data_IF_413456600693
#
_entry.id   IF_413456600693
#
_cell.length_a   1.000
_cell.length_b   1.000
_cell.length_c   1.000
_cell.angle_alpha   90.00
_cell.angle_beta   90.00
_cell.angle_gamma   90.00
#
_symmetry.space_group_name_H-M   'P 1'
#
loop_
_entity.id
_entity.type
_entity.pdbx_description
1 polymer ?
#
# COMPACT_ATOMS: atom_id res chain seq x y z
N UNK A 1 -14.63 -6.90 18.31
CA UNK A 1 -15.24 -7.02 17.40
C UNK A 1 -16.60 -7.91 16.74
N UNK A 2 -17.71 -7.92 16.90
CA UNK A 2 -18.67 -8.86 16.14
C UNK A 2 -18.51 -8.97 14.78
N UNK A 3 -18.34 -9.95 14.31
CA UNK A 3 -18.02 -9.75 12.63
C UNK A 3 -19.30 -9.72 11.70
N UNK A 4 -20.84 -9.80 12.49
CA UNK A 4 -21.97 -8.88 12.14
C UNK A 4 -21.22 -7.67 11.18
N UNK A 5 -20.39 -6.87 12.51
CA UNK A 5 -20.20 -5.50 12.10
C UNK A 5 -19.94 -5.43 10.44
N UNK A 6 -19.27 -6.23 10.10
CA UNK A 6 -18.21 -6.38 8.94
C UNK A 6 -19.25 -6.35 7.90
N UNK A 7 -20.42 -6.46 8.26
CA UNK A 7 -21.36 -7.08 6.87
C UNK A 7 -21.52 -7.98 6.61
N UNK A 8 -21.25 -8.67 6.90
CA UNK A 8 -21.74 -10.59 6.51
C UNK A 8 -21.75 -11.59 7.80
N UNK A 9 -22.53 -12.52 7.26
CA UNK A 9 -22.49 -13.33 8.28
C UNK A 9 -21.91 -14.84 8.00
N UNK A 10 -20.69 -15.07 9.01
CA UNK A 10 -19.66 -16.18 8.28
C UNK A 10 -20.55 -17.38 8.34
N UNK A 11 -20.63 -18.39 7.33
CA UNK A 11 -20.56 -19.94 7.31
C UNK A 11 -19.92 -20.70 8.07
N UNK A 12 -18.62 -20.63 7.73
CA UNK A 12 -17.63 -21.54 8.22
C UNK A 12 -16.71 -20.25 8.92
N UNK A 13 -16.90 -20.45 10.48
CA UNK A 13 -16.24 -19.70 11.74
C UNK A 13 -14.78 -20.38 11.71
N UNK A 14 -14.64 -21.76 11.77
CA UNK A 14 -13.14 -22.09 11.38
C UNK A 14 -12.05 -21.32 10.69
N UNK A 15 -12.78 -20.59 9.52
CA UNK A 15 -11.79 -20.03 8.40
C UNK A 15 -11.14 -18.95 9.08
N UNK A 16 -12.44 -18.49 10.11
CA UNK A 16 -11.83 -17.10 10.31
C UNK A 16 -11.27 -16.87 11.68
N UNK A 17 -11.56 -18.07 12.48
CA UNK A 17 -10.31 -18.77 13.68
C UNK A 17 -9.28 -18.97 12.96
N UNK A 18 -8.62 -19.76 12.16
CA UNK A 18 -7.30 -19.68 11.53
C UNK A 18 -6.82 -18.55 10.94
N UNK A 19 -7.93 -17.31 10.69
CA UNK A 19 -7.14 -16.19 9.85
C UNK A 19 -6.33 -15.62 11.08
N UNK A 20 -7.20 -15.71 12.11
CA UNK A 20 -6.46 -15.13 13.55
C UNK A 20 -5.46 -15.87 14.45
N UNK A 21 -4.76 -17.07 13.67
CA UNK A 21 -4.18 -18.26 14.96
C UNK A 21 -2.49 -17.89 13.86
N UNK A 22 -1.90 -17.34 15.14
CA UNK A 22 -0.26 -16.65 14.47
C UNK A 22 0.25 -17.99 14.79
N UNK A 23 1.72 -17.50 14.14
CA UNK A 23 2.64 -19.19 13.38
C UNK A 23 2.79 -19.93 15.05
N UNK A 24 2.83 -18.83 15.93
CA UNK A 24 3.62 -18.78 17.50
C UNK A 24 2.69 -19.77 18.29
N UNK A 25 1.33 -19.89 17.93
CA UNK A 25 0.20 -20.49 18.51
C UNK A 25 -0.20 -21.76 17.69
N UNK A 26 0.44 -22.01 16.77
CA UNK A 26 -0.38 -22.81 15.61
C UNK A 26 0.07 -24.43 16.26
N UNK A 27 -1.27 -24.65 15.66
CA UNK A 27 -1.59 -26.24 15.88
C UNK A 27 -1.30 -27.34 15.01
N UNK A 28 -1.02 -28.80 15.49
CA UNK A 28 -0.72 -29.63 14.44
C UNK A 28 -1.34 -30.39 14.30
N UNK A 29 -1.67 -30.82 13.40
CA UNK A 29 -3.01 -31.94 12.71
C UNK A 29 -2.50 -32.95 13.18
N UNK A 30 -3.60 -33.96 13.04
CA UNK A 30 -3.41 -35.16 13.60
C UNK A 30 -2.29 -36.14 12.18
N UNK A 31 -2.15 -35.31 11.03
CA UNK A 31 -1.39 -35.59 9.73
C UNK A 31 0.26 -34.98 9.84
N UNK A 32 0.00 -34.21 10.95
CA UNK A 32 1.30 -33.39 11.36
C UNK A 32 1.38 -32.11 10.74
N UNK A 33 0.31 -31.68 9.74
CA UNK A 33 0.37 -30.34 8.96
C UNK A 33 0.00 -29.31 9.81
N UNK A 34 1.16 -28.38 10.12
CA UNK A 34 1.00 -26.92 11.44
C UNK A 34 0.10 -25.79 10.49
N UNK A 35 -1.42 -26.05 11.49
CA UNK A 35 -2.29 -24.68 11.14
C UNK A 35 -1.99 -23.42 11.99
N UNK A 36 -1.59 -22.45 10.90
CA UNK A 36 -2.03 -21.11 11.15
C UNK A 36 -2.87 -20.10 10.01
N UNK A 37 -2.49 -18.96 10.17
CA UNK A 37 -2.82 -17.75 8.84
C UNK A 37 -1.78 -17.73 7.83
N UNK A 38 -0.68 -18.50 7.88
CA UNK A 38 0.03 -18.50 6.62
C UNK A 38 -0.53 -18.80 5.11
N UNK A 39 -1.28 -19.97 5.27
CA UNK A 39 -1.94 -20.38 3.86
C UNK A 39 -2.89 -19.11 3.58
N UNK A 40 -3.50 -18.80 4.28
CA UNK A 40 -4.84 -17.88 4.32
C UNK A 40 -4.36 -16.43 3.67
N UNK A 41 -3.36 -16.05 4.51
CA UNK A 41 -2.67 -14.80 4.25
C UNK A 41 -1.77 -14.80 2.58
N UNK A 42 -1.52 -15.94 2.32
CA UNK A 42 -0.80 -16.14 0.71
C UNK A 42 -1.80 -15.87 -0.29
N UNK A 43 -3.30 -16.41 0.18
CA UNK A 43 -5.00 -16.61 -1.02
C UNK A 43 -5.02 -14.93 -0.17
N UNK A 44 -5.13 -14.35 0.79
CA UNK A 44 -5.83 -13.26 0.83
C UNK A 44 -4.71 -11.84 -0.17
N UNK A 45 -3.60 -11.97 0.20
CA UNK A 45 -2.89 -10.88 -0.27
C UNK A 45 -3.38 -11.07 -2.03
N UNK A 46 -3.07 -12.31 -2.68
CA UNK A 46 -3.53 -11.92 -4.22
C UNK A 46 -5.01 -11.69 -4.19
N UNK A 47 -6.07 -12.12 -3.64
CA UNK A 47 -7.48 -11.67 -4.01
C UNK A 47 -7.62 -10.11 -3.41
N UNK A 48 -6.88 -9.61 -2.72
CA UNK A 48 -6.76 -8.22 -2.08
C UNK A 48 -6.43 -7.45 -3.19
N UNK A 49 -4.97 -7.74 -3.31
CA UNK A 49 -4.35 -7.36 -4.79
C UNK A 49 -5.08 -7.41 -6.04
N UNK A 50 -6.37 -8.04 -6.29
CA UNK A 50 -6.47 -7.73 -7.52
C UNK A 50 -7.92 -6.95 -7.33
N UNK A 51 -8.50 -7.65 -6.32
CA UNK A 51 -9.82 -6.77 -6.21
C UNK A 51 -9.37 -5.07 -5.92
N UNK A 52 -8.47 -4.42 -5.62
CA UNK A 52 -7.79 -3.07 -5.75
C UNK A 52 -7.10 -2.66 -6.74
N UNK A 53 -6.80 -3.58 -7.67
CA UNK A 53 -6.13 -3.06 -9.07
C UNK A 53 -7.98 -3.17 -9.56
N UNK A 54 -8.10 -3.64 -9.54
CA UNK A 54 -9.94 -3.20 -10.50
C UNK A 54 -10.60 -2.16 -9.93
N UNK A 55 -10.65 -1.54 -8.99
CA UNK A 55 -10.78 -0.66 -8.17
C UNK A 55 -10.06 0.31 -8.47
N UNK A 56 -9.06 0.49 -8.36
CA UNK A 56 -8.66 1.67 -9.28
C UNK A 56 -8.11 2.09 -10.79
N UNK A 57 -8.33 0.69 -11.32
CA UNK A 57 -8.43 0.58 -13.01
C UNK A 57 -9.71 1.73 -13.27
N UNK A 58 -10.81 1.16 -12.32
CA UNK A 58 -12.17 2.23 -12.66
C UNK A 58 -12.30 3.44 -12.24
N UNK A 59 -11.87 3.80 -10.87
CA UNK A 59 -11.62 4.97 -10.40
C UNK A 59 -10.60 5.91 -10.71
N UNK A 60 -9.56 5.79 -12.10
CA UNK A 60 -8.70 6.59 -12.69
C UNK A 60 -8.62 6.04 -13.94
N UNK A 61 -10.30 5.83 -14.80
CA UNK A 61 -9.94 5.99 -16.13
C UNK A 61 -8.76 6.33 -17.68
N UNK A 62 -8.20 7.22 -16.87
CA UNK A 62 -7.27 8.24 -17.24
C UNK A 62 -5.89 8.06 -17.29
N UNK A 63 -5.59 7.54 -16.53
CA UNK A 63 -4.16 7.26 -15.69
C UNK A 63 -3.48 6.08 -16.18
N UNK A 64 -2.44 5.82 -16.35
CA UNK A 64 -1.52 5.00 -16.89
C UNK A 64 -1.01 3.86 -16.05
N UNK A 65 -0.59 2.67 -16.35
CA UNK A 65 -0.15 1.47 -15.44
C UNK A 65 0.66 1.99 -14.27
N UNK A 66 1.62 2.81 -14.32
CA UNK A 66 2.57 2.97 -13.75
C UNK A 66 1.68 3.75 -12.20
N UNK A 67 1.38 4.84 -12.70
CA UNK A 67 -0.19 5.58 -11.78
C UNK A 67 -0.51 4.40 -10.51
N UNK A 68 -1.21 3.18 -11.89
CA UNK A 68 -2.14 2.50 -10.83
C UNK A 68 -1.42 1.43 -10.08
N UNK A 69 -0.30 1.32 -10.57
CA UNK A 69 0.89 0.36 -9.86
C UNK A 69 1.19 0.85 -8.64
N UNK A 70 1.86 1.88 -8.68
CA UNK A 70 2.43 2.70 -7.48
C UNK A 70 1.21 3.13 -6.28
N UNK A 71 -0.05 3.23 -7.03
CA UNK A 71 -0.92 3.44 -5.89
C UNK A 71 -1.80 2.46 -5.14
N UNK A 72 -1.66 1.26 -5.91
CA UNK A 72 -1.68 0.37 -5.49
C UNK A 72 -0.86 -0.59 -4.26
N UNK A 73 0.32 -0.46 -4.92
CA UNK A 73 1.41 -0.54 -3.87
C UNK A 73 1.35 0.17 -2.37
N UNK A 74 0.97 1.11 -2.19
CA UNK A 74 0.17 1.86 -1.10
C UNK A 74 -0.88 1.87 -0.57
N UNK A 75 -1.72 0.96 -1.60
CA UNK A 75 -2.78 0.57 -0.53
C UNK A 75 -2.65 -0.63 0.26
N UNK A 76 -2.06 -1.20 -0.53
CA UNK A 76 -1.52 -3.03 -0.12
C UNK A 76 -0.12 -2.86 0.58
N UNK A 77 0.52 -1.62 1.05
CA UNK A 77 1.53 -1.73 1.92
C UNK A 77 1.37 -2.25 3.32
N UNK A 78 2.55 -3.16 3.81
CA UNK A 78 2.25 -3.71 5.00
C UNK A 78 1.94 -2.82 6.01
N UNK A 79 2.40 -1.23 6.13
CA UNK A 79 2.38 -0.56 6.89
C UNK A 79 0.49 0.10 6.69
N UNK A 80 -0.17 0.10 5.77
CA UNK A 80 -1.30 0.72 5.58
C UNK A 80 -1.91 -0.53 5.92
N UNK A 81 -1.78 -1.84 5.53
CA UNK A 81 -2.78 -3.23 5.66
C UNK A 81 -2.58 -3.14 7.69
N UNK A 82 -1.20 -2.86 7.89
CA UNK A 82 -1.26 -2.70 9.44
C UNK A 82 -1.98 -2.11 10.65
N UNK A 83 -2.57 -0.94 9.96
CA UNK A 83 -2.80 0.01 10.37
C UNK A 83 -4.37 0.04 10.38
N UNK A 84 -4.75 -0.45 9.13
CA UNK A 84 -6.05 -1.17 8.48
C UNK A 84 -6.43 -2.37 9.74
N UNK A 85 -5.85 -2.88 9.81
CA UNK A 85 -5.94 -4.50 11.00
C UNK A 85 -6.51 -3.87 12.29
N UNK A 86 -5.87 -2.50 13.08
CA UNK A 86 -5.76 -2.31 13.88
C UNK A 86 -6.84 -1.24 13.93
N UNK A 87 -7.22 -0.20 12.77
CA UNK A 87 -8.85 0.17 12.86
C UNK A 87 -10.00 -0.54 13.24
N UNK A 88 -10.09 -1.71 12.54
CA UNK A 88 -10.89 -3.22 12.49
C UNK A 88 -10.73 -3.41 13.52
N UNK A 89 -10.06 -3.09 14.51
CA UNK A 89 -10.01 -4.14 15.58
C UNK A 89 -9.59 -5.59 15.21
N UNK A 90 -8.92 -5.71 14.20
CA UNK A 90 -8.21 -7.76 14.47
C UNK A 90 -7.20 -8.06 15.30
N UNK A 91 -6.41 -6.75 15.58
CA UNK A 91 -4.81 -6.72 16.80
C UNK A 91 -5.86 -7.49 18.11
N UNK A 92 -6.79 -7.07 18.37
CA UNK A 92 -7.67 -7.94 19.58
C UNK A 92 -8.04 -9.31 19.54
N UNK A 93 -7.83 -9.39 18.18
CA UNK A 93 -8.58 -10.41 18.25
C UNK A 93 -7.41 -11.92 18.14
N UNK A 94 -6.49 -11.67 17.91
CA UNK A 94 -4.85 -12.36 17.17
C UNK A 94 -4.77 -13.30 18.30
N UNK A 95 -4.26 -14.70 18.11
CA UNK A 95 -4.40 -15.54 18.75
C UNK A 95 -3.14 -15.62 18.60
N UNK A 96 -1.77 -15.58 19.63
CA UNK A 96 -0.37 -15.66 19.85
C UNK A 96 -0.08 -16.15 20.95
N UNK A 97 1.16 -17.05 21.02
CA UNK A 97 1.45 -17.24 22.13
C UNK A 97 2.86 -16.88 22.52
N UNK A 98 3.64 -16.30 21.93
CA UNK A 98 4.43 -14.90 22.21
C UNK A 98 3.75 -13.89 22.38
N UNK A 99 4.59 -12.83 22.68
CA UNK A 99 4.34 -11.32 22.41
C UNK A 99 4.49 -10.59 20.86
N UNK A 100 3.57 -10.66 20.60
CA UNK A 100 3.89 -9.85 18.68
C UNK A 100 3.06 -8.56 18.92
N UNK A 101 3.52 -7.93 19.31
CA UNK A 101 3.66 -6.43 19.73
C UNK A 101 4.80 -5.53 19.14
N UNK A 102 5.59 -6.07 19.43
CA UNK A 102 6.93 -5.85 18.85
C UNK A 102 7.10 -5.77 17.48
N UNK A 103 6.24 -6.32 16.95
CA UNK A 103 6.41 -7.24 15.37
C UNK A 103 5.08 -6.31 14.69
N UNK A 104 5.55 -5.03 14.14
CA UNK A 104 4.38 -4.09 13.21
C UNK A 104 3.99 -4.73 11.85
N UNK A 105 4.39 -5.67 11.76
CA UNK A 105 3.77 -6.63 10.37
C UNK A 105 2.31 -7.63 10.49
N UNK A 106 3.00 -8.25 11.48
CA UNK A 106 1.58 -9.28 11.80
C UNK A 106 0.50 -9.05 11.58
N UNK A 107 -0.56 -7.99 12.22
CA UNK A 107 -1.61 -7.23 11.60
C UNK A 107 -1.67 -7.23 10.31
N UNK A 108 -1.13 -6.57 9.65
CA UNK A 108 -1.68 -6.50 8.28
C UNK A 108 -1.23 -8.30 7.27
N UNK A 109 -0.20 -9.08 8.11
CA UNK A 109 -0.86 -10.44 7.19
C UNK A 109 -1.65 -10.92 7.90
N UNK A 110 -2.70 -10.86 9.31
CA UNK A 110 -3.69 -11.36 9.39
C UNK A 110 -4.68 -10.73 8.72
N UNK A 111 -4.78 -9.26 8.71
CA UNK A 111 -6.04 -8.71 7.49
C UNK A 111 -6.17 -9.65 6.07
N UNK A 112 -4.95 -9.52 5.72
CA UNK A 112 -4.52 -10.74 4.34
C UNK A 112 -5.74 -11.95 4.65
N UNK A 113 -4.95 -12.85 5.60
CA UNK A 113 -5.52 -13.78 5.68
C UNK A 113 -7.06 -13.96 6.08
N UNK A 114 -7.39 -12.55 6.64
CA UNK A 114 -8.70 -12.80 6.76
C UNK A 114 -9.71 -12.48 5.90
N UNK A 115 -9.51 -11.69 4.68
CA UNK A 115 -9.70 -11.71 3.34
C UNK A 115 -9.56 -12.64 2.80
N UNK A 116 -8.84 -13.62 2.73
CA UNK A 116 -8.55 -15.06 2.23
C UNK A 116 -9.60 -15.95 3.06
N UNK A 117 -9.74 -15.98 4.23
CA UNK A 117 -11.11 -16.71 5.18
C UNK A 117 -12.83 -15.87 4.32
N UNK A 118 -12.81 -14.73 4.27
CA UNK A 118 -14.13 -14.06 3.66
C UNK A 118 -14.32 -15.02 2.17
N UNK A 119 -12.92 -14.88 1.09
CA UNK A 119 -12.91 -15.57 0.00
C UNK A 119 -13.58 -16.67 -0.16
N UNK A 120 -12.79 -18.08 1.18
CA UNK A 120 -13.15 -18.97 0.85
C UNK A 120 -14.78 -19.74 1.34
N UNK A 121 -15.12 -18.65 2.41
CA UNK A 121 -15.88 -18.56 2.55
C UNK A 121 -17.52 -18.44 2.44
N UNK A 122 -17.40 -17.05 1.78
CA UNK A 122 -18.43 -16.60 0.86
C UNK A 122 -17.89 -16.12 -0.32
N UNK A 123 -16.87 -16.31 -1.40
CA UNK A 123 -16.86 -16.48 -2.90
C UNK A 123 -15.95 -14.78 -3.09
N UNK A 124 -15.89 -14.89 -3.64
CA UNK A 124 -14.99 -13.33 -4.60
C UNK A 124 -16.08 -12.31 -4.69
N UNK A 125 -17.31 -12.35 -5.32
CA UNK A 125 -18.31 -11.46 -5.04
C UNK A 125 -18.76 -10.72 -3.71
N UNK A 126 -18.80 -11.31 -2.53
CA UNK A 126 -18.80 -10.74 -0.62
C UNK A 126 -17.32 -10.42 -0.30
N UNK A 127 -16.40 -11.50 -0.64
CA UNK A 127 -15.07 -10.38 -0.59
C UNK A 127 -15.08 -9.11 -1.17
N UNK A 128 -15.17 -8.91 -2.29
CA UNK A 128 -14.91 -7.65 -2.93
C UNK A 128 -15.81 -6.72 -2.57
N UNK A 129 -17.35 -7.07 -1.89
CA UNK A 129 -18.64 -6.03 -1.69
C UNK A 129 -17.61 -5.31 -0.03
N UNK A 130 -16.96 -6.47 0.51
CA UNK A 130 -16.87 -6.09 1.65
C UNK A 130 -15.58 -5.06 1.46
N UNK A 131 -14.67 -5.60 0.56
CA UNK A 131 -13.40 -4.39 0.10
C UNK A 131 -14.21 -2.70 0.03
N UNK A 132 -14.81 -2.72 -1.21
CA UNK A 132 -15.52 -2.07 -1.77
C UNK A 132 -16.82 -0.77 -1.17
N UNK A 133 -17.29 -1.82 0.12
CA UNK A 133 -18.15 -0.92 0.82
C UNK A 133 -18.28 -0.72 2.03
N UNK A 134 -17.07 -1.44 2.57
CA UNK A 134 -16.87 -1.52 3.59
C UNK A 134 -15.18 -0.93 4.33
N UNK A 135 -14.54 -1.30 3.94
CA UNK A 135 -12.80 -0.83 3.66
C UNK A 135 -12.65 0.70 3.26
N UNK A 136 -12.61 0.37 1.95
CA UNK A 136 -12.22 1.74 1.54
C UNK A 136 -13.00 2.63 1.35
N UNK A 137 -14.47 3.15 1.79
CA UNK A 137 -14.94 4.67 2.47
C UNK A 137 -14.71 4.73 3.43
N UNK A 138 -14.44 4.13 4.50
CA UNK A 138 -13.82 3.99 5.86
C UNK A 138 -12.36 4.42 6.19
N UNK A 139 -11.56 3.95 5.44
CA UNK A 139 -10.08 3.83 5.74
C UNK A 139 -9.63 4.56 4.29
N UNK A 140 -10.26 4.79 3.27
CA UNK A 140 -8.86 5.18 2.28
C UNK A 140 -9.84 6.60 1.84
N UNK A 141 -8.92 8.08 1.50
CA UNK A 141 -9.35 9.16 1.13
C UNK A 141 -8.81 9.10 0.18
N UNK A 142 -8.91 8.79 -1.24
CA UNK A 142 -8.66 8.96 -2.47
C UNK A 142 -8.76 9.93 -2.64
N UNK A 143 -8.45 11.21 -2.37
CA UNK A 143 -7.83 12.63 -2.91
C UNK A 143 -5.78 13.00 -2.22
N UNK A 144 -6.36 12.57 -0.69
CA UNK A 144 -5.40 11.84 -0.11
C UNK A 144 -4.42 10.97 -0.78
N UNK A 145 -4.90 9.67 -1.40
CA UNK A 145 -3.91 8.66 -1.91
C UNK A 145 -3.38 9.66 -2.88
N UNK A 146 -4.20 10.19 -3.56
CA UNK A 146 -3.52 10.42 -4.92
C UNK A 146 -2.66 11.87 -4.57
N UNK A 147 -2.89 12.74 -3.68
CA UNK A 147 -2.03 14.12 -3.36
C UNK A 147 -0.73 13.63 -2.70
N UNK A 148 -0.53 12.18 -2.50
CA UNK A 148 0.56 11.56 -1.54
C UNK A 148 1.33 10.83 -2.47
N UNK A 149 0.86 10.27 -3.77
CA UNK A 149 1.86 10.17 -4.94
C UNK A 149 3.10 11.29 -5.17
N UNK A 150 4.30 11.19 -3.83
CA UNK A 150 5.00 12.64 -4.36
C UNK A 150 6.17 12.18 -4.92
N UNK A 151 5.61 10.38 -5.06
CA UNK A 151 7.63 10.57 -6.05
C UNK A 151 7.51 10.90 -7.62
N UNK A 152 7.38 12.31 -7.17
CA UNK A 152 8.38 12.93 -8.76
C UNK A 152 9.33 12.97 -8.93
N UNK A 153 10.64 12.00 -8.52
CA UNK A 153 11.53 11.94 -8.51
C UNK A 153 11.15 10.46 -9.83
N UNK A 154 10.71 9.10 -9.52
CA UNK A 154 10.60 8.22 -9.93
C UNK A 154 9.61 7.99 -11.58
N UNK A 155 8.48 9.11 -11.14
CA UNK A 155 7.99 9.98 -12.50
C UNK A 155 8.69 10.84 -13.53
N UNK A 156 9.62 11.74 -13.11
CA UNK A 156 10.27 12.02 -13.81
C UNK A 156 11.60 11.27 -14.58
N UNK A 157 12.33 10.50 -13.87
CA UNK A 157 12.86 9.18 -14.38
C UNK A 157 12.13 8.59 -15.33
N UNK A 158 11.01 7.88 -14.66
CA UNK A 158 10.43 7.52 -16.40
C UNK A 158 9.78 7.99 -17.13
N UNK A 159 9.64 9.49 -17.22
CA UNK A 159 9.47 10.14 -18.05
C UNK A 159 10.70 10.25 -19.34
N UNK A 160 11.68 10.49 -18.67
CA UNK A 160 13.23 10.65 -19.07
C UNK A 160 13.60 9.08 -19.85
N UNK A 161 13.38 8.19 -19.20
CA UNK A 161 13.29 6.07 -20.16
C UNK A 161 12.51 6.59 -21.27
N UNK A 162 11.46 7.06 -20.68
CA UNK A 162 10.45 7.14 -22.41
C UNK A 162 10.61 7.67 -22.88
N UNK A 163 10.52 9.06 -23.07
CA UNK A 163 11.23 9.97 -24.21
C UNK A 163 12.87 10.01 -24.38
N UNK A 164 13.35 9.19 -24.31
CA UNK A 164 15.14 8.63 -23.95
C UNK A 164 15.57 9.87 -24.16
N UNK A 165 15.26 10.62 -22.97
CA UNK A 165 15.88 11.78 -22.61
C UNK A 165 17.22 11.54 -21.22
N UNK A 166 17.86 12.42 -20.97
CA UNK A 166 18.94 11.82 -20.03
C UNK A 166 18.33 12.92 -18.80
N UNK A 167 18.04 12.09 -17.63
CA UNK A 167 17.19 13.51 -16.50
C UNK A 167 18.53 13.08 -15.48
N UNK A 168 19.44 14.02 -15.04
CA UNK A 168 20.25 14.61 -13.98
C UNK A 168 19.62 14.99 -12.93
N UNK A 169 20.00 14.66 -11.56
CA UNK A 169 19.98 15.42 -10.20
C UNK A 169 21.36 16.05 -9.74
N UNK A 170 21.32 17.20 -9.35
CA UNK A 170 22.38 17.80 -8.73
C UNK A 170 21.71 18.32 -8.15
N UNK A 171 22.16 17.76 -6.19
CA UNK A 171 21.92 18.11 -5.29
C UNK A 171 22.70 18.76 -4.15
N UNK A 172 22.95 19.91 -3.93
CA UNK A 172 24.33 20.43 -2.83
C UNK A 172 23.64 21.25 -1.58
N UNK A 173 24.24 21.41 -0.22
CA UNK A 173 24.05 22.01 0.51
C UNK A 173 23.98 23.05 0.11
N UNK A 174 22.74 23.85 1.11
CA UNK A 174 22.42 25.74 0.47
C UNK A 174 23.23 26.19 1.86
N UNK A 175 23.93 27.07 1.73
CA UNK A 175 25.17 27.99 2.03
C UNK A 175 24.68 28.68 3.29
N UNK A 176 23.44 29.18 3.12
CA UNK A 176 22.78 30.19 3.92
C UNK A 176 21.59 30.01 4.78
N UNK A 177 21.54 28.77 4.75
CA UNK A 177 20.91 28.20 6.14
C UNK A 177 20.87 26.70 6.41
N UNK A 178 21.02 26.37 7.25
CA UNK A 178 21.76 25.11 8.16
C UNK A 178 20.01 24.26 8.09
N UNK A 179 20.60 23.07 7.26
CA UNK A 179 19.01 21.72 6.90
C UNK A 179 19.14 22.40 6.36
N UNK A 180 18.78 22.66 4.93
CA UNK A 180 18.46 22.97 3.53
C UNK A 180 19.05 22.68 2.45
N UNK A 181 18.70 21.77 1.53
CA UNK A 181 19.64 21.51 0.50
C UNK A 181 18.78 22.22 -0.79
N UNK A 182 19.59 22.12 -2.18
CA UNK A 182 19.36 22.57 -3.21
C UNK A 182 19.43 21.33 -4.24
N UNK A 183 18.16 21.52 -5.33
CA UNK A 183 18.44 20.05 -6.07
C UNK A 183 18.27 20.77 -7.62
N UNK A 184 19.05 20.90 -8.23
CA UNK A 184 18.87 21.06 -9.60
C UNK A 184 18.88 20.24 -10.98
N UNK A 185 17.67 19.75 -11.27
CA UNK A 185 17.79 19.09 -12.69
C UNK A 185 17.80 19.50 -14.10
N UNK A 186 18.31 18.77 -14.58
CA UNK A 186 18.86 18.63 -16.22
C UNK A 186 18.29 17.69 -16.92
N UNK A 187 17.50 17.93 -18.42
CA UNK A 187 17.19 17.20 -19.17
C UNK A 187 17.30 17.21 -20.29
N UNK A 188 17.85 16.49 -20.72
CA UNK A 188 19.00 16.42 -22.23
C UNK A 188 19.84 17.38 -22.18
N UNK A 189 20.64 17.82 -20.87
CA UNK A 189 21.68 18.60 -21.01
C UNK A 189 21.26 19.98 -20.34
N UNK A 190 20.17 20.30 -20.58
CA UNK A 190 19.91 21.63 -20.24
C UNK A 190 19.21 21.85 -18.53
N UNK A 191 19.10 22.90 -17.68
CA UNK A 191 18.67 23.13 -16.83
C UNK A 191 16.84 23.34 -16.82
N UNK A 192 16.03 22.40 -16.24
CA UNK A 192 14.64 22.70 -16.74
C UNK A 192 14.02 22.90 -15.50
N UNK A 193 14.84 22.68 -13.96
CA UNK A 193 14.24 23.39 -12.78
C UNK A 193 14.70 23.36 -11.81
N UNK A 194 15.18 24.23 -10.49
CA UNK A 194 15.80 23.76 -9.10
C UNK A 194 14.71 24.29 -8.41
N UNK A 195 14.85 23.60 -7.16
CA UNK A 195 14.15 23.76 -5.84
C UNK A 195 14.73 23.64 -4.34
N UNK A 196 14.27 23.50 -3.59
CA UNK A 196 15.00 22.79 -2.48
C UNK A 196 13.90 22.22 -1.04
N UNK A 197 14.61 21.55 -0.42
CA UNK A 197 13.98 20.83 0.96
C UNK A 197 14.82 21.00 1.81
N UNK A 198 14.02 20.60 2.75
CA UNK A 198 15.07 20.27 4.53
C UNK A 198 15.99 19.06 4.30
N UNK A 199 16.05 18.01 3.27
CA UNK A 199 16.31 17.03 3.07
C UNK A 199 16.92 16.81 1.55
N UNK A 200 17.88 15.95 1.13
CA UNK A 200 18.37 16.14 -0.20
C UNK A 200 17.16 15.14 -1.05
N UNK A 201 16.51 14.16 0.10
CA UNK A 201 15.04 13.13 -0.70
C UNK A 201 13.89 14.41 -1.02
N UNK A 202 13.40 15.25 -0.17
CA UNK A 202 12.85 16.39 -0.21
C UNK A 202 12.93 17.08 -0.90
N UNK A 203 14.28 18.01 -1.29
CA UNK A 203 14.85 18.95 -2.48
C UNK A 203 14.77 17.95 -3.99
N UNK A 204 14.81 17.03 -4.16
CA UNK A 204 14.63 16.14 -5.02
C UNK A 204 13.65 15.95 -5.64
N UNK A 205 12.56 15.74 -4.63
CA UNK A 205 11.00 15.96 -4.54
C UNK A 205 10.65 17.20 -5.27
N UNK A 206 10.86 18.06 -4.64
CA UNK A 206 10.38 19.52 -4.95
C UNK A 206 10.65 19.63 -6.64
N UNK A 207 12.04 19.35 -6.87
CA UNK A 207 12.50 19.70 -7.67
C UNK A 207 12.07 19.02 -9.04
N UNK A 208 11.99 17.87 -8.88
CA UNK A 208 11.41 16.99 -10.26
C UNK A 208 9.68 17.23 -10.18
N UNK A 209 8.80 17.51 -9.06
CA UNK A 209 7.64 17.98 -9.68
C UNK A 209 7.68 19.21 -10.25
N UNK A 210 8.33 20.08 -10.01
CA UNK A 210 8.43 21.60 -10.84
C UNK A 210 8.55 21.31 -12.16
N UNK A 211 9.81 20.37 -12.48
CA UNK A 211 10.21 20.20 -13.79
C UNK A 211 8.72 19.27 -14.56
N UNK A 212 8.11 17.63 -13.58
CA UNK A 212 7.07 17.46 -14.72
C UNK A 212 5.91 18.63 -14.87
N UNK A 213 5.29 19.61 -13.77
CA UNK A 213 4.61 20.57 -14.18
C UNK A 213 4.84 21.27 -15.50
N UNK A 214 5.48 21.55 -15.81
CA UNK A 214 6.41 22.43 -16.82
C UNK A 214 6.59 21.56 -18.02
N UNK A 215 6.74 20.30 -18.22
CA UNK A 215 6.71 19.32 -19.38
C UNK A 215 5.36 18.65 -19.79
N UNK A 216 4.58 19.07 -18.93
CA UNK A 216 2.82 18.73 -19.09
C UNK A 216 2.17 19.30 -19.73
N UNK A 217 2.87 21.18 -19.94
CA UNK A 217 2.16 22.01 -20.47
C UNK A 217 2.46 22.47 -22.06
N UNK A 218 3.29 21.42 -22.71
CA UNK A 218 3.63 21.63 -23.56
C UNK A 218 3.22 20.45 -24.65
#
# INVERSE_FOLDING_TARGET
MSLSQLGFVPHNKGLYRLALLHKSAAQKTSNGTMLNYERLEFLGDAILGAIVAELLYKFFPNQDEGFLTRLRSKIVSRESLNDLAIHIGLDKAVVAKSDISHNKHVYGDVFEAFVGAIFLDQGFASTKRFIEKFIFPNFFDIKDLVAVDTNYKSQLLEWGQKYKKEVCFQTSPRPSRRNKFWCTITVGGEEKGRSFGTSKKEAEQNTAKVVLDSLVNI
#
